data_IF_257352837371
#
_entry.id   IF_257352837371
#
_cell.length_a   1.000
_cell.length_b   1.000
_cell.length_c   1.000
_cell.angle_alpha   90.00
_cell.angle_beta   90.00
_cell.angle_gamma   90.00
#
_symmetry.space_group_name_H-M   'P 1'
#
loop_
_entity.id
_entity.type
_entity.pdbx_description
1 polymer ?
#
# COMPACT_ATOMS: atom_id res chain seq x y z
N UNK A 1 37.71 -80.17 -25.35
CA UNK A 1 38.04 -78.67 -25.46
C UNK A 1 37.06 -77.69 -25.43
N UNK A 2 37.22 -77.17 -24.48
CA UNK A 2 35.62 -76.21 -23.97
C UNK A 2 35.79 -74.90 -25.38
N UNK A 3 34.48 -74.68 -25.79
CA UNK A 3 34.26 -73.18 -26.63
C UNK A 3 33.84 -72.45 -26.13
N UNK A 4 33.84 -71.31 -26.40
CA UNK A 4 34.32 -69.72 -25.89
C UNK A 4 33.09 -69.29 -26.27
N UNK A 5 31.97 -69.35 -26.29
CA UNK A 5 30.82 -68.49 -26.20
C UNK A 5 30.60 -67.59 -25.73
N UNK A 6 31.76 -66.53 -25.60
CA UNK A 6 31.25 -64.91 -25.00
C UNK A 6 30.82 -63.94 -25.75
N UNK A 7 29.86 -64.37 -26.01
CA UNK A 7 29.47 -63.40 -27.94
C UNK A 7 28.15 -63.15 -27.41
N UNK A 8 28.11 -61.50 -28.02
CA UNK A 8 26.54 -61.07 -28.01
C UNK A 8 25.86 -60.20 -26.87
N UNK A 9 25.70 -61.13 -25.71
CA UNK A 9 24.71 -59.92 -24.36
C UNK A 9 25.60 -59.59 -23.66
N UNK A 10 27.16 -59.32 -23.38
CA UNK A 10 27.37 -58.29 -22.49
C UNK A 10 28.05 -56.72 -23.50
N UNK A 11 28.16 -57.45 -24.89
CA UNK A 11 28.56 -56.03 -25.77
C UNK A 11 26.97 -55.47 -25.83
N UNK A 12 25.85 -56.08 -26.13
CA UNK A 12 24.35 -55.47 -26.43
C UNK A 12 24.17 -54.48 -25.07
N UNK A 13 24.62 -54.94 -23.75
CA UNK A 13 24.65 -54.30 -22.47
C UNK A 13 25.09 -53.32 -22.22
N UNK A 14 26.64 -53.30 -22.58
CA UNK A 14 27.37 -52.06 -23.07
C UNK A 14 26.85 -50.96 -24.02
N UNK A 15 26.70 -51.60 -24.95
CA UNK A 15 25.85 -50.32 -26.05
C UNK A 15 24.76 -49.68 -25.81
N UNK A 16 23.90 -50.75 -24.94
CA UNK A 16 22.47 -50.13 -23.91
C UNK A 16 23.30 -48.92 -23.14
N UNK A 17 24.17 -49.01 -22.50
CA UNK A 17 23.92 -48.59 -21.38
C UNK A 17 25.25 -47.18 -21.78
N UNK A 18 25.57 -46.74 -23.02
CA UNK A 18 26.28 -46.27 -23.52
C UNK A 18 25.50 -44.92 -24.52
N UNK A 19 24.44 -45.68 -25.00
CA UNK A 19 23.44 -45.20 -25.43
C UNK A 19 22.75 -44.67 -24.68
N UNK A 20 21.85 -45.20 -23.16
CA UNK A 20 21.52 -44.26 -22.14
C UNK A 20 22.45 -43.32 -21.39
N UNK A 21 24.00 -43.23 -21.63
CA UNK A 21 24.67 -42.20 -21.15
C UNK A 21 24.67 -40.78 -21.84
N UNK A 22 24.34 -41.12 -23.21
CA UNK A 22 24.55 -40.43 -24.26
C UNK A 22 23.20 -39.60 -24.21
N UNK A 23 21.88 -40.43 -24.18
CA UNK A 23 20.62 -39.80 -24.00
C UNK A 23 20.53 -39.02 -22.86
N UNK A 24 21.11 -39.29 -21.42
CA UNK A 24 21.20 -38.44 -20.29
C UNK A 24 22.03 -37.05 -20.68
N UNK A 25 23.39 -37.25 -21.41
CA UNK A 25 24.12 -36.27 -21.73
C UNK A 25 23.06 -34.99 -22.32
N UNK A 26 22.07 -35.66 -23.75
CA UNK A 26 21.52 -35.01 -24.49
C UNK A 26 20.61 -34.09 -23.59
N UNK A 27 19.86 -34.73 -22.97
CA UNK A 27 18.68 -34.26 -22.37
C UNK A 27 19.25 -33.19 -21.51
N UNK A 28 20.09 -33.59 -20.83
CA UNK A 28 21.07 -32.84 -19.92
C UNK A 28 21.14 -31.39 -20.55
N UNK A 29 21.91 -31.31 -21.67
CA UNK A 29 22.17 -30.02 -22.48
C UNK A 29 20.82 -29.50 -23.17
N UNK A 30 19.71 -30.35 -23.40
CA UNK A 30 18.61 -29.15 -23.74
C UNK A 30 17.99 -29.01 -22.99
N UNK A 31 17.63 -29.35 -21.29
CA UNK A 31 16.99 -29.04 -19.88
C UNK A 31 18.00 -27.55 -19.60
N UNK A 32 19.38 -27.57 -20.17
CA UNK A 32 20.18 -26.45 -19.58
C UNK A 32 20.18 -25.66 -20.64
N UNK A 33 19.64 -25.68 -22.08
CA UNK A 33 19.80 -24.36 -22.99
C UNK A 33 18.22 -24.25 -23.05
N UNK A 34 17.07 -24.99 -22.69
CA UNK A 34 15.79 -24.30 -21.91
C UNK A 34 15.93 -23.52 -21.06
N UNK A 35 16.38 -23.67 -20.08
CA UNK A 35 16.66 -23.28 -19.06
C UNK A 35 17.60 -22.08 -19.38
N UNK A 36 18.46 -21.41 -20.12
CA UNK A 36 19.11 -20.36 -20.58
C UNK A 36 18.12 -19.58 -20.99
N UNK A 37 17.35 -20.21 -22.28
CA UNK A 37 16.32 -19.32 -23.04
C UNK A 37 15.60 -18.71 -22.39
N UNK A 38 14.99 -19.98 -20.90
CA UNK A 38 14.02 -19.07 -20.11
C UNK A 38 14.44 -17.81 -19.40
N UNK A 39 15.44 -17.79 -18.91
CA UNK A 39 16.86 -16.86 -18.40
C UNK A 39 16.72 -15.41 -19.04
N UNK A 40 17.36 -15.86 -20.24
CA UNK A 40 17.46 -14.55 -21.46
C UNK A 40 16.01 -14.39 -21.42
N UNK A 41 14.79 -14.78 -21.52
CA UNK A 41 13.54 -14.41 -21.51
C UNK A 41 13.10 -13.75 -20.99
N UNK A 42 13.30 -14.06 -19.36
CA UNK A 42 12.96 -13.14 -18.04
C UNK A 42 13.66 -12.20 -18.31
N UNK A 43 14.87 -12.10 -18.55
CA UNK A 43 15.77 -11.05 -19.00
C UNK A 43 15.63 -9.86 -19.23
N UNK A 44 15.11 -10.30 -20.72
CA UNK A 44 14.56 -9.38 -21.55
C UNK A 44 13.27 -8.65 -21.62
N UNK A 45 12.28 -9.52 -20.66
CA UNK A 45 11.21 -8.89 -20.45
C UNK A 45 11.18 -8.28 -18.81
N UNK A 46 12.33 -8.22 -17.63
CA UNK A 46 13.08 -6.93 -17.42
C UNK A 46 13.59 -5.45 -17.89
N UNK A 47 13.95 -5.67 -19.03
CA UNK A 47 14.30 -4.75 -20.14
C UNK A 47 12.82 -3.86 -20.74
N UNK A 48 12.02 -4.66 -20.61
CA UNK A 48 10.72 -4.37 -21.71
C UNK A 48 9.44 -3.71 -20.17
N UNK A 49 10.10 -3.20 -18.83
CA UNK A 49 9.22 -2.69 -17.94
C UNK A 49 9.27 -1.33 -18.19
N UNK A 50 9.46 -0.83 -19.23
CA UNK A 50 9.23 0.86 -19.67
C UNK A 50 8.14 1.08 -20.05
N UNK A 51 7.11 -0.38 -20.73
CA UNK A 51 5.46 0.01 -21.21
C UNK A 51 4.88 0.62 -19.67
N UNK A 52 3.70 1.93 -19.91
CA UNK A 52 2.95 2.00 -18.82
C UNK A 52 1.36 0.82 -19.03
N UNK A 53 1.25 0.26 -18.06
CA UNK A 53 0.35 -1.19 -17.78
C UNK A 53 -0.75 -0.43 -17.86
N UNK A 54 -0.99 0.97 -17.89
CA UNK A 54 -2.60 1.77 -18.25
C UNK A 54 -2.62 1.94 -20.00
N UNK A 55 -1.77 2.73 -20.83
CA UNK A 55 -2.31 2.86 -22.21
C UNK A 55 -0.92 1.84 -23.01
N UNK A 56 -0.20 0.79 -22.21
CA UNK A 56 0.19 -0.24 -22.60
C UNK A 56 1.31 0.34 -24.03
N UNK A 57 1.77 1.95 -23.78
CA UNK A 57 2.77 2.48 -24.68
C UNK A 57 4.03 2.47 -23.76
N UNK A 58 4.94 2.66 -24.82
CA UNK A 58 6.69 2.55 -24.09
C UNK A 58 6.92 4.33 -23.72
N UNK A 59 7.46 4.25 -21.90
CA UNK A 59 7.13 5.43 -21.47
C UNK A 59 8.82 5.68 -22.04
N UNK A 60 8.72 7.18 -22.98
CA UNK A 60 9.65 7.60 -23.75
C UNK A 60 10.86 8.49 -22.09
N UNK A 61 11.79 8.90 -22.72
CA UNK A 61 12.69 9.13 -21.33
C UNK A 61 12.40 10.81 -21.54
N UNK A 62 11.62 11.23 -21.84
CA UNK A 62 10.96 13.06 -22.35
C UNK A 62 9.57 13.09 -21.70
N UNK A 63 8.74 11.56 -21.16
CA UNK A 63 7.52 11.75 -20.72
C UNK A 63 7.63 11.83 -19.28
N UNK A 64 6.64 12.40 -18.60
CA UNK A 64 6.37 12.25 -17.02
C UNK A 64 6.04 11.26 -16.32
N UNK A 65 7.05 10.50 -15.79
CA UNK A 65 6.71 9.29 -15.01
C UNK A 65 6.45 9.02 -14.03
N UNK A 66 5.46 8.84 -12.90
CA UNK A 66 5.54 8.71 -12.02
C UNK A 66 6.01 7.71 -11.35
N UNK A 67 6.94 7.27 -10.27
CA UNK A 67 7.03 5.62 -10.06
C UNK A 67 6.47 5.69 -8.20
N UNK A 68 5.23 4.88 -8.21
CA UNK A 68 4.75 4.89 -6.99
C UNK A 68 5.61 3.90 -5.42
N UNK A 69 4.87 3.86 -4.37
CA UNK A 69 5.86 3.13 -3.41
C UNK A 69 6.28 2.05 -3.69
N UNK A 70 5.10 0.74 -4.06
CA UNK A 70 5.09 -0.23 -4.64
C UNK A 70 6.31 -0.52 -5.70
N UNK A 71 6.87 0.37 -5.88
CA UNK A 71 7.84 0.26 -7.22
C UNK A 71 7.30 0.61 -8.75
N UNK A 72 6.08 0.08 -8.78
CA UNK A 72 5.14 0.24 -10.72
C UNK A 72 6.03 1.31 -10.78
N UNK A 73 5.30 1.38 -12.14
CA UNK A 73 6.00 3.24 -12.71
C UNK A 73 4.57 3.53 -13.43
N UNK A 74 4.65 4.40 -14.40
CA UNK A 74 2.90 4.53 -14.95
C UNK A 74 3.46 6.44 -15.53
N UNK A 75 2.75 6.22 -16.83
CA UNK A 75 3.20 7.98 -16.90
C UNK A 75 2.20 9.00 -16.32
N UNK A 76 2.56 9.99 -15.34
CA UNK A 76 1.78 10.84 -14.50
C UNK A 76 0.05 11.02 -14.93
N UNK A 77 -0.05 11.31 -16.37
CA UNK A 77 -1.28 11.44 -16.89
C UNK A 77 -2.45 10.21 -16.75
N UNK A 78 -2.00 9.57 -16.94
CA UNK A 78 -2.24 7.87 -17.07
C UNK A 78 -2.91 7.21 -15.54
N UNK A 79 -2.06 7.42 -14.39
CA UNK A 79 -1.66 7.42 -13.10
C UNK A 79 -3.24 8.34 -12.36
N UNK A 80 -2.88 10.02 -13.10
CA UNK A 80 -3.92 10.64 -12.78
C UNK A 80 -5.36 10.32 -12.92
N UNK A 81 -5.47 9.83 -14.13
CA UNK A 81 -6.72 9.65 -14.94
C UNK A 81 -7.23 8.38 -14.07
N UNK A 82 -6.16 7.50 -13.91
CA UNK A 82 -6.54 6.35 -13.26
C UNK A 82 -7.78 6.65 -11.85
N UNK A 83 -6.20 7.69 -11.32
CA UNK A 83 -6.84 7.36 -9.54
C UNK A 83 -8.24 8.91 -9.73
N UNK A 84 -8.43 9.72 -10.88
CA UNK A 84 -9.77 9.87 -10.95
C UNK A 84 -10.75 9.42 -11.10
N UNK A 85 -10.69 8.23 -11.66
CA UNK A 85 -11.43 6.56 -12.01
C UNK A 85 -11.99 6.46 -10.60
N UNK A 86 -11.80 6.83 -9.33
CA UNK A 86 -12.36 6.29 -8.16
C UNK A 86 -10.94 5.47 -7.85
N UNK A 87 -10.11 4.85 -7.91
CA UNK A 87 -9.00 3.99 -7.84
C UNK A 87 -7.67 4.60 -6.84
N UNK A 88 -7.78 4.95 -5.52
CA UNK A 88 -6.40 5.18 -4.69
C UNK A 88 -5.88 3.99 -4.45
N UNK A 89 -5.80 3.13 -5.47
CA UNK A 89 -4.37 1.79 -5.22
C UNK A 89 -3.52 1.58 -6.35
N UNK A 90 -2.42 0.90 -6.82
CA UNK A 90 -1.89 0.61 -7.82
C UNK A 90 -2.68 -0.36 -8.49
N UNK A 91 -2.50 0.58 -10.02
CA UNK A 91 -3.74 -0.09 -10.95
C UNK A 91 -2.83 -1.81 -11.36
N UNK A 92 -1.81 -2.24 -10.86
CA UNK A 92 -0.58 -3.42 -11.24
C UNK A 92 -1.19 -4.54 -9.81
N UNK A 93 -0.41 -3.97 -8.45
CA UNK A 93 -0.95 -4.56 -7.38
C UNK A 93 -1.68 -4.39 -6.31
N UNK A 94 -2.34 -3.25 -6.93
CA UNK A 94 -3.49 -2.77 -5.46
C UNK A 94 -3.15 -2.35 -3.93
N UNK A 95 -1.72 -2.47 -3.78
CA UNK A 95 -0.95 -1.63 -3.09
C UNK A 95 -1.88 -0.08 -3.20
N UNK A 96 -2.49 0.33 -1.71
CA UNK A 96 -2.90 1.48 -1.38
C UNK A 96 -1.43 2.85 -1.57
N UNK A 97 -1.33 3.82 -2.36
CA UNK A 97 -0.93 4.76 -2.29
C UNK A 97 -1.43 5.45 -0.51
N UNK A 98 0.11 5.34 -0.08
CA UNK A 98 -0.20 6.39 1.52
C UNK A 98 0.23 7.67 0.49
N UNK A 99 -0.38 9.03 1.22
CA UNK A 99 -0.76 10.37 0.88
C UNK A 99 -0.85 10.76 -0.69
N UNK A 100 -1.57 9.50 -1.11
CA UNK A 100 -2.04 10.25 -2.38
C UNK A 100 -2.74 11.82 -2.14
N UNK A 101 -1.55 12.56 -2.98
CA UNK A 101 -2.42 14.08 -3.41
C UNK A 101 -3.61 13.61 -4.21
N UNK A 102 -3.80 12.80 -5.03
CA UNK A 102 -5.05 12.56 -5.54
C UNK A 102 -6.18 11.60 -4.66
N UNK A 103 -6.41 11.90 -3.15
CA UNK A 103 -7.17 10.56 -2.81
C UNK A 103 -8.27 11.66 -2.78
N UNK A 104 -8.13 12.81 -2.62
CA UNK A 104 -9.94 13.58 -3.24
C UNK A 104 -9.94 13.63 -4.79
N UNK A 105 -9.32 12.95 -5.55
CA UNK A 105 -10.09 12.51 -6.85
C UNK A 105 -10.73 11.55 -6.62
N UNK A 106 -9.91 10.13 -5.70
CA UNK A 106 -10.93 8.98 -5.46
C UNK A 106 -12.27 9.30 -4.79
N UNK A 107 -12.78 10.75 -4.80
CA UNK A 107 -14.31 10.67 -4.55
C UNK A 107 -15.21 9.69 -4.64
N UNK A 108 -15.83 9.21 -3.95
CA UNK A 108 -17.64 8.24 -4.73
C UNK A 108 -18.25 9.47 -5.21
N UNK A 109 -18.73 9.40 -6.11
CA UNK A 109 -19.80 10.59 -7.01
C UNK A 109 -20.63 11.13 -5.80
N UNK A 110 -20.05 12.45 -5.32
CA UNK A 110 -20.98 12.91 -4.25
C UNK A 110 -21.28 14.30 -4.85
N UNK A 111 -22.37 14.80 -4.45
CA UNK A 111 -23.21 16.02 -5.57
C UNK A 111 -22.47 17.17 -4.57
N UNK A 112 -22.00 18.31 -5.25
CA UNK A 112 -21.59 19.43 -4.36
C UNK A 112 -22.58 19.56 -2.93
N UNK A 113 -23.87 19.52 -3.13
CA UNK A 113 -25.02 19.42 -1.86
C UNK A 113 -24.51 18.61 -1.01
N UNK A 114 -24.49 17.62 -1.26
CA UNK A 114 -23.96 16.43 0.04
C UNK A 114 -22.17 16.95 0.76
N UNK A 115 -21.47 17.17 -0.35
CA UNK A 115 -20.02 17.77 0.37
C UNK A 115 -20.58 18.80 1.23
N UNK A 116 -21.29 19.64 1.04
CA UNK A 116 -21.89 21.42 1.34
C UNK A 116 -22.50 20.75 2.86
N UNK A 117 -23.29 19.50 2.94
CA UNK A 117 -23.60 19.16 4.19
C UNK A 117 -22.82 18.29 5.16
N UNK A 118 -21.82 17.59 4.22
CA UNK A 118 -20.78 17.34 4.99
C UNK A 118 -19.56 17.87 5.37
N UNK A 119 -19.06 19.16 5.03
CA UNK A 119 -18.35 19.86 5.66
C UNK A 119 -19.38 20.77 6.96
N UNK A 120 -20.41 20.96 6.69
CA UNK A 120 -21.50 21.79 7.68
C UNK A 120 -20.83 20.39 9.30
N UNK A 121 -21.38 19.49 8.92
CA UNK A 121 -21.78 18.72 9.65
C UNK A 121 -20.03 18.33 10.29
N UNK A 122 -19.18 18.00 9.62
CA UNK A 122 -17.46 17.87 10.44
C UNK A 122 -16.94 19.56 10.99
N UNK A 123 -17.91 20.53 10.80
CA UNK A 123 -17.88 21.94 11.70
C UNK A 123 -18.32 21.98 12.69
N UNK A 124 -19.68 21.61 12.53
CA UNK A 124 -20.26 21.22 14.05
C UNK A 124 -19.68 20.10 14.61
N UNK A 125 -19.09 19.22 14.50
CA UNK A 125 -18.62 18.11 15.50
C UNK A 125 -17.08 18.46 15.78
N UNK A 126 -16.32 19.45 15.02
CA UNK A 126 -15.69 20.17 15.45
C UNK A 126 -15.37 21.09 16.49
N UNK A 127 -17.22 21.63 16.64
CA UNK A 127 -17.33 22.39 17.84
C UNK A 127 -17.55 21.89 19.08
N UNK A 128 -18.14 20.89 18.92
CA UNK A 128 -18.80 20.02 19.87
C UNK A 128 -17.40 19.36 20.36
N UNK A 129 -16.54 19.45 19.87
CA UNK A 129 -15.25 18.57 20.54
C UNK A 129 -14.35 19.35 21.10
N UNK A 130 -14.44 20.58 20.59
CA UNK A 130 -13.61 21.88 21.08
C UNK A 130 -14.10 21.90 22.73
N UNK A 131 -15.88 21.93 22.93
CA UNK A 131 -16.17 22.06 24.16
C UNK A 131 -16.10 20.96 25.03
N UNK A 132 -15.93 19.91 24.30
CA UNK A 132 -16.18 18.77 25.41
C UNK A 132 -14.55 18.68 25.80
N UNK A 133 -13.27 19.24 25.16
CA UNK A 133 -12.06 19.19 25.66
C UNK A 133 -11.92 20.16 26.48
N UNK A 134 -12.72 20.94 26.51
CA UNK A 134 -12.83 22.59 27.55
C UNK A 134 -13.01 22.07 28.49
N UNK A 135 -14.19 21.21 28.63
CA UNK A 135 -14.76 20.88 29.64
C UNK A 135 -13.87 19.69 31.16
N UNK A 136 -13.59 18.95 30.01
CA UNK A 136 -12.87 17.93 30.30
C UNK A 136 -11.35 18.51 30.70
N UNK A 137 -10.70 19.56 30.36
CA UNK A 137 -9.14 20.24 30.80
C UNK A 137 -10.22 21.40 32.05
N UNK A 138 -11.05 21.65 32.05
CA UNK A 138 -11.87 22.61 33.56
C UNK A 138 -11.93 21.51 34.61
N UNK A 139 -12.40 19.90 34.37
CA UNK A 139 -12.73 19.04 35.45
C UNK A 139 -11.16 18.89 36.44
N UNK A 140 -10.12 18.86 34.87
CA UNK A 140 -9.07 18.63 35.73
C UNK A 140 -8.61 19.57 36.40
N UNK A 141 -8.51 20.99 36.19
CA UNK A 141 -8.49 21.66 36.80
C UNK A 141 -8.83 22.07 38.38
N UNK A 142 -10.30 21.76 37.72
CA UNK A 142 -10.85 21.92 39.39
C UNK A 142 -11.09 20.64 40.39
N UNK A 143 -10.41 19.69 39.79
CA UNK A 143 -10.02 18.59 40.85
C UNK A 143 -8.18 18.69 41.46
N UNK A 144 -7.40 19.03 40.54
CA UNK A 144 -6.18 19.30 41.08
C UNK A 144 -5.98 20.60 41.99
N UNK A 145 -7.41 22.03 41.62
CA UNK A 145 -7.27 22.79 42.90
C UNK A 145 -8.17 22.36 44.62
N UNK A 146 -9.29 21.70 44.01
CA UNK A 146 -9.49 21.01 45.18
C UNK A 146 -8.31 20.16 46.15
N UNK A 147 -7.38 19.18 45.32
CA UNK A 147 -6.26 18.18 45.97
C UNK A 147 -5.36 19.67 46.63
N UNK A 148 -5.02 20.64 45.88
CA UNK A 148 -4.16 21.97 46.36
C UNK A 148 -4.76 22.22 47.46
N UNK A 149 -5.76 22.57 48.19
CA UNK A 149 -6.72 23.39 49.44
C UNK A 149 -6.82 21.53 50.32
N UNK A 150 -7.04 20.76 49.65
CA UNK A 150 -5.79 19.49 50.66
C UNK A 150 -5.30 19.12 51.35
N UNK A 151 -4.05 19.37 50.67
CA UNK A 151 -2.42 19.29 50.32
C UNK A 151 -2.35 17.95 49.93
N UNK A 152 -3.18 17.48 49.18
CA UNK A 152 -2.42 16.38 48.51
C UNK A 152 -1.97 16.80 47.15
N UNK A 153 -1.40 17.71 46.70
CA UNK A 153 -0.65 17.36 45.22
C UNK A 153 0.42 16.68 44.62
N UNK A 154 -0.36 16.40 43.79
CA UNK A 154 0.97 15.41 43.19
C UNK A 154 0.74 13.77 43.84
N UNK A 155 -0.30 13.44 44.15
CA UNK A 155 -0.59 12.11 44.70
C UNK A 155 -1.11 11.17 43.54
N UNK A 156 -1.03 10.33 43.04
CA UNK A 156 -1.84 9.89 41.96
C UNK A 156 -3.31 9.34 42.67
N UNK A 157 -4.35 9.45 42.21
CA UNK A 157 -5.82 9.16 42.57
C UNK A 157 -6.42 8.44 41.08
N UNK A 158 -7.06 6.87 42.20
CA UNK A 158 -7.42 6.47 40.66
C UNK A 158 -8.78 7.32 39.89
N UNK A 159 -8.95 8.74 40.47
CA UNK A 159 -9.69 9.72 40.29
C UNK A 159 -9.30 10.82 39.08
N UNK A 160 -7.81 10.98 39.27
CA UNK A 160 -7.07 12.01 38.49
C UNK A 160 -6.32 11.09 37.58
N UNK A 161 -6.44 9.96 37.41
CA UNK A 161 -5.62 8.99 36.11
C UNK A 161 -6.96 8.95 35.59
N UNK A 162 -8.55 9.07 35.90
CA UNK A 162 -9.38 8.71 34.59
C UNK A 162 -9.66 10.06 33.90
N UNK A 163 -9.60 11.24 35.25
CA UNK A 163 -9.78 12.61 34.51
C UNK A 163 -8.51 13.02 33.47
N UNK A 164 -7.67 12.54 33.51
CA UNK A 164 -6.39 12.90 32.48
C UNK A 164 -6.78 11.99 31.86
N UNK A 165 -6.87 10.62 31.25
CA UNK A 165 -7.24 9.75 30.17
C UNK A 165 -8.20 10.26 29.64
N UNK A 166 -9.38 10.41 29.73
CA UNK A 166 -10.54 11.80 29.46
C UNK A 166 -10.29 12.71 28.93
N UNK A 167 -9.79 13.34 29.34
CA UNK A 167 -9.04 14.90 28.46
C UNK A 167 -7.80 14.17 27.53
N UNK A 168 -6.80 12.93 27.46
CA UNK A 168 -6.47 12.67 26.23
C UNK A 168 -6.99 12.15 25.48
N UNK A 169 -8.36 11.52 25.49
CA UNK A 169 -9.26 10.82 24.47
C UNK A 169 -9.62 12.19 24.27
N UNK A 170 -10.25 12.89 24.90
CA UNK A 170 -11.02 14.14 24.33
C UNK A 170 -10.10 14.98 23.94
N UNK A 171 -9.02 14.79 23.83
CA UNK A 171 -7.96 15.21 22.55
C UNK A 171 -7.53 15.21 21.65
N UNK A 172 -7.88 13.70 21.38
CA UNK A 172 -7.22 13.16 20.14
C UNK A 172 -9.00 13.07 19.45
N UNK A 173 -10.04 13.26 20.27
CA UNK A 173 -11.21 13.35 19.23
C UNK A 173 -11.43 14.97 18.33
N UNK A 174 -10.71 15.96 19.26
CA UNK A 174 -10.65 17.42 18.54
C UNK A 174 -10.07 17.31 17.41
N UNK A 175 -8.58 16.60 17.70
CA UNK A 175 -7.25 16.56 16.21
C UNK A 175 -8.13 15.93 15.32
N UNK A 176 -8.87 14.66 15.60
CA UNK A 176 -9.35 13.99 14.29
C UNK A 176 -10.48 14.79 14.19
N UNK A 177 -11.64 15.57 14.55
CA UNK A 177 -12.58 16.23 14.44
C UNK A 177 -11.87 17.53 13.21
N UNK A 178 -10.57 18.07 13.51
CA UNK A 178 -10.17 19.13 12.55
C UNK A 178 -9.74 18.73 11.62
N UNK A 179 -9.10 17.39 11.52
CA UNK A 179 -8.67 16.51 10.13
C UNK A 179 -10.09 16.38 8.99
N UNK A 180 -11.38 16.15 9.53
CA UNK A 180 -12.14 15.97 9.07
C UNK A 180 -12.73 17.14 8.63
N UNK A 181 -12.51 18.25 8.99
CA UNK A 181 -13.07 19.96 8.62
C UNK A 181 -12.14 19.92 7.16
N UNK A 182 -10.36 19.72 7.10
CA UNK A 182 -9.45 20.11 6.01
C UNK A 182 -9.71 19.17 5.16
N UNK A 183 -10.60 17.59 5.50
CA UNK A 183 -10.61 17.00 4.21
C UNK A 183 -12.27 17.32 3.85
N UNK A 184 -13.10 17.88 4.47
CA UNK A 184 -14.39 18.18 3.81
C UNK A 184 -14.04 19.34 2.96
N UNK A 185 -13.60 20.50 3.25
CA UNK A 185 -13.14 21.52 2.56
C UNK A 185 -12.11 21.37 1.43
N UNK A 186 -11.22 20.27 1.56
CA UNK A 186 -10.56 20.03 0.14
C UNK A 186 -11.32 19.25 -0.55
N UNK A 187 -12.11 18.37 -0.75
CA UNK A 187 -13.30 18.16 -1.38
C UNK A 187 -14.09 19.29 -1.92
N UNK A 188 -14.92 20.16 -1.45
CA UNK A 188 -15.24 21.03 -1.70
C UNK A 188 -14.92 21.63 -2.59
N UNK A 189 -12.93 22.30 -2.71
CA UNK A 189 -12.59 23.21 -3.27
C UNK A 189 -12.52 22.75 -4.80
N UNK A 190 -12.40 20.93 -4.75
CA UNK A 190 -12.12 20.33 -5.79
C UNK A 190 -13.13 19.73 -6.88
N UNK A 191 -14.75 20.48 -6.28
CA UNK A 191 -15.85 20.14 -7.02
C UNK A 191 -16.76 21.49 -8.04
N UNK A 192 -15.54 22.62 -7.02
CA UNK A 192 -16.39 23.96 -7.69
C UNK A 192 -15.19 24.39 -8.54
N UNK A 193 -14.01 23.20 -9.35
CA UNK A 193 -13.47 23.58 -10.38
C UNK A 193 -13.97 22.82 -11.48
#
# INVERSE_FOLDING_TARGET
MPSRSRSSSSRRKRRNSAAKKLQKRVRGKQTRRRHARSIEQIYANLEKTNECAICHEPMAKNEAITKLGCTHRFHSGCLESSMRSGHASCPLCRTVIPNNVYAHLAVPNITYEEALVARNQALQERRNATQAYNDATQDLRNYEQSNRSLRLTGIPSATYNRLVRNQERLGDELRQARQRVTNSMNILSHLSN
#
